data_IF_287288814052
#
_entry.id   IF_287288814052
#
_cell.length_a   1.000
_cell.length_b   1.000
_cell.length_c   1.000
_cell.angle_alpha   90.00
_cell.angle_beta   90.00
_cell.angle_gamma   90.00
#
_symmetry.space_group_name_H-M   'P 1'
#
loop_
_entity.id
_entity.type
_entity.pdbx_description
1 polymer ?
#
# COMPACT_ATOMS: atom_id res chain seq x y z
N UNK A 1 2.02 11.64 -19.52
CA UNK A 1 3.34 11.06 -19.65
C UNK A 1 2.67 9.38 -20.80
N UNK A 2 3.37 8.96 -21.76
CA UNK A 2 3.04 7.91 -22.04
C UNK A 2 3.53 6.23 -21.58
N UNK A 3 2.86 5.59 -20.99
CA UNK A 3 2.76 4.81 -20.27
C UNK A 3 4.28 3.84 -20.64
N UNK A 4 4.12 3.53 -22.30
CA UNK A 4 4.86 2.80 -23.00
C UNK A 4 5.84 3.63 -23.22
N UNK A 5 6.66 4.48 -23.27
CA UNK A 5 8.08 5.03 -23.37
C UNK A 5 8.28 5.20 -22.45
N UNK A 6 8.22 5.31 -21.18
CA UNK A 6 8.63 5.12 -19.68
C UNK A 6 8.96 3.96 -19.42
N UNK A 7 8.07 2.75 -19.88
CA UNK A 7 8.64 1.12 -19.48
C UNK A 7 9.86 0.85 -20.84
N UNK A 8 9.80 2.05 -22.13
CA UNK A 8 10.97 1.69 -23.22
C UNK A 8 12.29 2.08 -22.27
N UNK A 9 12.04 3.37 -21.66
CA UNK A 9 12.91 4.33 -20.77
C UNK A 9 13.53 3.22 -19.76
N UNK A 10 13.06 2.76 -18.67
CA UNK A 10 13.45 1.81 -17.71
C UNK A 10 13.99 0.39 -18.38
N UNK A 11 13.30 -0.16 -19.50
CA UNK A 11 14.07 -1.23 -19.79
C UNK A 11 15.49 -0.78 -20.60
N UNK A 12 15.47 -0.10 -21.33
CA UNK A 12 17.13 0.45 -21.26
C UNK A 12 17.73 0.58 -20.72
N UNK A 13 17.61 1.30 -19.89
CA UNK A 13 18.17 1.71 -18.60
C UNK A 13 18.67 0.59 -17.96
N UNK A 14 17.68 -0.19 -17.58
CA UNK A 14 18.03 -1.59 -16.92
C UNK A 14 18.86 -2.66 -17.57
N UNK A 15 18.54 -2.54 -19.32
CA UNK A 15 19.20 -3.28 -20.15
C UNK A 15 21.05 -3.03 -19.84
N UNK A 16 20.79 -1.79 -19.77
CA UNK A 16 22.25 -1.04 -20.06
C UNK A 16 23.03 -1.29 -18.83
N UNK A 17 22.38 -0.93 -17.49
CA UNK A 17 22.95 -1.26 -16.43
C UNK A 17 23.63 -3.03 -15.86
N UNK A 18 22.67 -3.77 -16.21
CA UNK A 18 23.04 -4.91 -16.52
C UNK A 18 24.17 -5.24 -17.07
N UNK A 19 24.04 -4.68 -18.11
CA UNK A 19 25.49 -5.09 -19.22
C UNK A 19 27.12 -4.43 -18.72
N UNK A 20 26.91 -3.42 -17.87
CA UNK A 20 27.73 -2.64 -16.99
C UNK A 20 28.47 -3.64 -16.01
N UNK A 21 27.72 -4.70 -15.40
CA UNK A 21 28.19 -5.64 -14.62
C UNK A 21 28.69 -6.67 -15.03
N UNK A 22 27.92 -7.27 -16.19
CA UNK A 22 28.03 -9.09 -16.47
C UNK A 22 28.77 -8.38 -17.89
N UNK A 23 29.97 -9.05 -17.96
CA UNK A 23 30.33 -8.93 -19.37
C UNK A 23 31.29 -10.77 -19.04
N UNK A 24 30.77 -11.48 -20.90
CA UNK A 24 30.80 -12.57 -20.91
C UNK A 24 31.95 -12.49 -22.09
N UNK A 25 32.96 -13.26 -21.62
CA UNK A 25 34.16 -13.60 -22.11
C UNK A 25 33.79 -14.81 -23.47
N UNK A 26 33.13 -15.68 -22.93
CA UNK A 26 32.73 -16.91 -23.86
C UNK A 26 31.56 -16.52 -25.27
N UNK A 27 32.14 -16.28 -26.03
CA UNK A 27 30.69 -15.77 -26.92
C UNK A 27 29.97 -16.35 -27.31
N UNK A 28 29.32 -18.05 -26.90
CA UNK A 28 28.65 -18.71 -27.16
C UNK A 28 27.00 -18.29 -26.29
N UNK A 29 28.16 -18.03 -24.96
CA UNK A 29 27.17 -18.05 -23.96
C UNK A 29 26.41 -16.05 -23.84
N UNK A 30 27.43 -15.38 -24.26
CA UNK A 30 27.20 -13.80 -24.49
C UNK A 30 26.30 -13.63 -25.56
N UNK A 31 26.32 -14.62 -26.82
CA UNK A 31 24.95 -14.39 -27.70
C UNK A 31 23.74 -15.00 -27.31
N UNK A 32 23.88 -16.39 -26.51
CA UNK A 32 22.88 -17.07 -25.93
C UNK A 32 21.75 -16.07 -24.83
N UNK A 33 22.73 -14.92 -24.51
CA UNK A 33 22.18 -14.34 -23.26
C UNK A 33 21.73 -13.23 -23.82
N UNK A 34 22.23 -12.67 -25.07
CA UNK A 34 21.87 -11.21 -25.78
C UNK A 34 20.73 -11.60 -26.77
N UNK A 35 20.75 -13.33 -27.04
CA UNK A 35 18.93 -13.69 -27.53
C UNK A 35 17.69 -13.10 -26.36
N UNK A 36 18.30 -14.07 -25.29
CA UNK A 36 17.26 -14.31 -24.19
C UNK A 36 16.66 -13.12 -23.33
N UNK A 37 17.49 -12.20 -23.80
CA UNK A 37 17.51 -10.60 -22.98
C UNK A 37 16.34 -9.69 -24.89
N UNK A 38 16.93 -9.93 -25.42
CA UNK A 38 15.89 -9.22 -26.82
C UNK A 38 15.09 -9.98 -26.83
N UNK A 39 14.70 -11.03 -26.56
CA UNK A 39 13.33 -12.12 -26.96
C UNK A 39 12.69 -11.47 -25.53
N UNK A 40 12.97 -10.75 -24.52
CA UNK A 40 12.43 -10.25 -23.34
C UNK A 40 11.70 -11.19 -22.31
N UNK A 41 12.96 -12.27 -22.81
CA UNK A 41 12.36 -13.67 -21.54
C UNK A 41 13.26 -13.34 -20.06
N UNK A 42 14.41 -12.90 -20.09
CA UNK A 42 15.61 -13.08 -19.19
C UNK A 42 15.09 -11.71 -18.32
N UNK A 43 15.47 -10.79 -18.67
CA UNK A 43 15.09 -9.37 -17.58
C UNK A 43 14.26 -8.74 -17.33
N UNK A 44 12.66 -9.03 -17.89
CA UNK A 44 11.88 -8.78 -17.57
C UNK A 44 10.82 -9.37 -18.24
N UNK A 45 9.19 -9.62 -18.02
CA UNK A 45 7.94 -9.95 -18.46
C UNK A 45 7.57 -9.11 -19.12
N UNK A 46 6.55 -9.44 -20.08
CA UNK A 46 5.61 -8.63 -20.73
C UNK A 46 4.62 -7.77 -19.77
N UNK A 47 4.44 -6.86 -20.05
CA UNK A 47 3.49 -5.58 -19.38
C UNK A 47 1.81 -6.48 -19.30
N UNK A 48 1.85 -6.42 -17.57
CA UNK A 48 -0.24 -6.99 -17.47
C UNK A 48 -0.85 -5.87 -17.50
N UNK A 49 -1.85 -6.29 -17.84
CA UNK A 49 -3.00 -5.01 -18.08
C UNK A 49 -4.03 -5.61 -16.64
N UNK A 50 -4.30 -4.69 -15.94
CA UNK A 50 -5.60 -5.52 -14.97
C UNK A 50 -6.10 -3.96 -14.72
N UNK A 51 -7.44 -4.35 -14.55
CA UNK A 51 -8.65 -3.22 -14.05
C UNK A 51 -8.44 -3.15 -12.69
N UNK A 52 -8.19 -1.41 -12.29
CA UNK A 52 -8.66 -1.31 -10.88
C UNK A 52 -9.83 -1.23 -10.57
N UNK A 53 -9.64 -2.42 -9.91
CA UNK A 53 -11.43 -2.82 -9.15
C UNK A 53 -11.20 -2.05 -8.21
N UNK A 54 -12.61 -1.20 -7.85
CA UNK A 54 -12.87 -0.90 -6.62
C UNK A 54 -13.37 -1.32 -5.79
N UNK A 55 -12.84 -1.27 -4.70
CA UNK A 55 -13.44 -2.49 -3.48
C UNK A 55 -14.51 -1.95 -2.94
N UNK A 56 -15.28 -3.02 -2.58
CA UNK A 56 -16.96 -3.14 -1.99
C UNK A 56 -16.33 -1.82 -1.02
N UNK A 57 -17.65 -0.97 -0.81
CA UNK A 57 -17.44 -0.02 0.18
C UNK A 57 -17.60 -0.53 1.71
N UNK A 58 -17.51 -0.53 2.72
CA UNK A 58 -17.61 -0.78 3.83
C UNK A 58 -18.37 0.32 4.77
N UNK A 59 -18.34 -0.37 5.99
CA UNK A 59 -19.14 0.72 7.08
C UNK A 59 -18.67 1.62 7.48
N UNK A 60 -19.80 3.06 7.83
CA UNK A 60 -19.62 4.17 7.93
C UNK A 60 -18.79 4.23 9.38
N UNK A 61 -18.15 5.20 9.31
CA UNK A 61 -17.30 5.75 10.45
C UNK A 61 -18.44 5.86 12.01
N UNK A 62 -19.72 6.21 11.52
CA UNK A 62 -20.82 6.62 12.25
C UNK A 62 -21.41 4.82 12.94
N UNK A 63 -20.93 3.75 12.34
CA UNK A 63 -21.53 2.35 12.47
C UNK A 63 -20.16 1.70 13.30
N UNK A 64 -18.98 2.22 12.84
CA UNK A 64 -17.55 2.22 13.60
C UNK A 64 -17.71 2.71 15.24
N UNK A 65 -18.21 3.66 14.94
CA UNK A 65 -17.71 4.20 16.55
C UNK A 65 -19.10 3.98 17.23
N UNK A 66 -19.92 3.60 16.94
CA UNK A 66 -21.50 2.76 17.67
C UNK A 66 -20.70 1.40 17.99
N UNK A 67 -19.37 0.96 17.76
CA UNK A 67 -18.97 -0.44 18.10
C UNK A 67 -17.75 -0.61 18.50
N UNK A 68 -17.15 0.89 18.94
CA UNK A 68 -16.10 1.19 20.00
C UNK A 68 -15.12 1.98 19.66
N UNK A 69 -14.69 2.81 17.85
CA UNK A 69 -14.00 2.70 17.52
C UNK A 69 -13.91 4.90 18.24
N UNK A 70 -13.03 5.14 19.04
CA UNK A 70 -12.92 6.20 19.44
C UNK A 70 -13.79 7.67 18.35
N UNK A 71 -14.14 8.42 18.80
CA UNK A 71 -15.18 9.65 17.81
C UNK A 71 -13.92 10.36 17.35
N UNK A 72 -12.46 10.55 17.99
CA UNK A 72 -11.96 11.45 17.25
C UNK A 72 -10.52 10.70 16.30
N UNK A 73 -11.45 9.22 16.53
CA UNK A 73 -10.40 8.57 14.87
C UNK A 73 -10.62 9.31 13.53
N UNK A 74 -11.93 9.26 13.20
CA UNK A 74 -12.10 9.73 11.93
C UNK A 74 -11.35 11.29 11.22
N UNK A 75 -10.57 12.17 12.60
CA UNK A 75 -10.53 13.51 12.23
C UNK A 75 -8.85 13.39 12.21
N UNK A 76 -7.95 12.03 12.39
CA UNK A 76 -6.57 11.17 11.56
C UNK A 76 -6.74 11.03 10.32
N UNK A 77 -7.89 10.37 10.25
CA UNK A 77 -8.13 9.71 8.79
C UNK A 77 -9.05 10.18 7.87
N UNK A 78 -8.14 11.44 7.50
CA UNK A 78 -9.16 12.42 5.84
C UNK A 78 -8.82 11.85 4.89
N UNK A 79 -9.39 12.27 3.98
CA UNK A 79 -9.21 12.14 2.71
C UNK A 79 -7.87 13.01 2.02
N UNK A 80 -7.61 14.36 3.31
CA UNK A 80 -6.35 15.04 3.11
C UNK A 80 -5.64 15.02 4.06
N UNK A 81 -4.82 13.73 4.01
CA UNK A 81 -3.17 13.65 5.30
C UNK A 81 -2.96 14.54 5.86
N UNK A 82 -3.34 14.94 6.95
CA UNK A 82 -3.06 16.09 7.91
C UNK A 82 -3.96 16.93 7.78
N UNK A 83 -4.71 17.35 6.94
CA UNK A 83 -5.70 18.12 7.37
C UNK A 83 -7.50 17.68 7.85
N UNK A 84 -7.61 18.23 9.40
CA UNK A 84 -8.54 17.43 10.15
C UNK A 84 -9.68 17.62 10.48
N UNK A 85 -9.64 19.14 9.38
CA UNK A 85 -10.83 19.48 9.16
C UNK A 85 -11.86 19.03 8.24
N UNK A 86 -10.47 18.39 6.75
CA UNK A 86 -10.74 17.30 5.79
C UNK A 86 -12.05 16.46 6.33
N UNK A 87 -12.84 15.75 5.02
CA UNK A 87 -13.97 15.09 5.13
C UNK A 87 -13.16 13.43 5.61
N UNK A 88 -13.96 12.44 6.51
CA UNK A 88 -12.96 10.83 6.34
C UNK A 88 -12.93 10.23 5.05
N UNK A 89 -12.03 9.34 5.18
CA UNK A 89 -11.89 8.17 4.12
C UNK A 89 -13.09 7.43 4.05
N UNK A 90 -13.43 7.54 2.95
CA UNK A 90 -14.52 6.20 2.98
C UNK A 90 -14.09 5.05 2.86
N UNK A 91 -14.58 3.94 3.92
CA UNK A 91 -13.55 2.38 4.17
C UNK A 91 -14.16 1.73 3.01
N UNK A 92 -13.36 0.51 2.82
CA UNK A 92 -13.34 -0.47 2.18
C UNK A 92 -13.96 -1.59 3.06
N UNK A 93 -14.72 -2.50 2.61
CA UNK A 93 -15.05 -3.77 3.10
C UNK A 93 -13.93 -4.64 3.85
N UNK A 94 -12.90 -4.93 3.47
CA UNK A 94 -12.28 -5.08 4.20
C UNK A 94 -11.37 -4.66 5.38
N UNK A 95 -11.26 -3.23 4.84
CA UNK A 95 -10.74 -2.84 6.17
C UNK A 95 -11.62 -2.60 7.38
N UNK A 96 -13.45 -2.74 7.02
CA UNK A 96 -14.11 -2.74 8.03
C UNK A 96 -14.17 -3.79 8.74
N UNK A 97 -13.90 -5.02 8.42
CA UNK A 97 -13.83 -6.61 8.79
C UNK A 97 -12.60 -6.63 9.49
N UNK A 98 -11.32 -5.90 9.35
CA UNK A 98 -10.26 -6.16 9.97
C UNK A 98 -10.64 -5.39 11.07
N UNK A 99 -11.44 -3.82 11.27
CA UNK A 99 -11.33 -3.08 12.52
C UNK A 99 -12.52 -3.83 13.51
N UNK A 100 -13.95 -4.68 12.83
CA UNK A 100 -14.70 -5.17 13.44
C UNK A 100 -13.81 -6.47 14.21
N UNK A 101 -12.83 -7.13 13.74
CA UNK A 101 -12.27 -8.60 13.80
C UNK A 101 -11.45 -8.18 15.37
N UNK A 102 -10.70 -6.70 15.03
CA UNK A 102 -9.61 -6.41 16.09
C UNK A 102 -11.08 -5.30 17.58
N UNK A 103 -12.08 -4.93 17.33
CA UNK A 103 -13.06 -4.83 18.33
C UNK A 103 -13.76 -5.65 19.12
N UNK A 104 -13.54 -7.19 18.45
CA UNK A 104 -13.62 -8.00 19.43
C UNK A 104 -12.69 -9.13 20.04
N UNK A 105 -11.66 -8.04 19.87
CA UNK A 105 -10.53 -9.14 20.62
C UNK A 105 -9.86 -10.23 19.70
N UNK A 106 -9.98 -10.38 18.60
CA UNK A 106 -9.68 -11.45 17.53
C UNK A 106 -8.42 -11.04 17.06
N UNK A 107 -7.80 -11.73 16.64
CA UNK A 107 -6.16 -11.62 15.84
C UNK A 107 -7.27 -11.53 14.55
N UNK A 108 -5.89 -10.89 13.56
CA UNK A 108 -6.38 -11.27 12.00
C UNK A 108 -5.72 -10.36 10.87
N UNK A 109 -5.43 -11.31 9.68
CA UNK A 109 -4.53 -11.13 8.75
C UNK A 109 -5.62 -10.83 7.15
N UNK A 110 -4.77 -9.50 6.81
CA UNK A 110 -5.49 -9.18 5.90
C UNK A 110 -4.76 -9.57 4.29
N UNK A 111 -4.82 -10.20 3.44
CA UNK A 111 -4.60 -10.56 2.47
C UNK A 111 -5.01 -10.01 1.04
N UNK A 112 -5.17 -8.47 0.85
CA UNK A 112 -5.20 -8.20 -0.34
C UNK A 112 -4.18 -7.24 -0.73
N UNK A 113 -4.44 -6.94 -2.15
CA UNK A 113 -3.56 -6.36 -3.28
C UNK A 113 -2.79 -5.36 -2.72
N UNK A 114 -1.90 -5.37 -3.60
CA UNK A 114 -1.15 -4.13 -3.20
C UNK A 114 -2.06 -2.58 -3.38
N UNK A 115 -1.94 -1.37 -2.83
CA UNK A 115 -2.42 -0.07 -2.68
C UNK A 115 -4.02 -0.11 -2.48
N UNK A 116 -4.43 -1.43 -1.75
CA UNK A 116 -5.87 -1.44 -1.14
C UNK A 116 -5.72 -0.56 0.21
N UNK A 117 -5.35 -0.42 0.66
CA UNK A 117 -5.12 0.62 2.17
C UNK A 117 -5.03 0.03 3.24
N UNK A 118 -4.72 -1.55 3.38
CA UNK A 118 -4.23 -2.51 3.93
C UNK A 118 -3.26 -1.82 5.28
N UNK A 119 -2.85 -0.70 5.08
CA UNK A 119 -2.61 0.28 6.69
C UNK A 119 -3.16 0.87 7.37
N UNK A 120 -4.53 0.88 6.75
CA UNK A 120 -5.49 1.49 7.86
C UNK A 120 -6.36 0.30 8.40
N UNK A 121 -6.71 -0.90 7.78
CA UNK A 121 -7.09 -1.85 8.71
C UNK A 121 -6.37 -1.83 10.07
N UNK A 122 -5.39 -1.80 10.14
CA UNK A 122 -4.20 -1.35 11.46
C UNK A 122 -4.34 -0.17 12.04
N UNK A 123 -4.05 0.24 11.20
CA UNK A 123 -3.72 1.94 11.70
C UNK A 123 -4.91 2.77 12.44
N UNK A 124 -6.71 2.46 11.62
CA UNK A 124 -7.83 2.79 12.05
C UNK A 124 -7.72 1.93 14.05
N UNK A 125 -7.72 1.08 14.12
CA UNK A 125 -8.00 0.06 15.51
C UNK A 125 -6.75 0.64 16.70
N UNK A 126 -5.41 1.14 16.14
CA UNK A 126 -4.37 0.88 16.85
C UNK A 126 -4.52 2.83 16.91
N UNK A 127 -4.78 3.57 16.29
CA UNK A 127 -5.37 5.03 16.90
C UNK A 127 -6.08 5.34 17.77
N UNK A 128 -7.25 4.48 17.13
CA UNK A 128 -8.42 4.47 18.18
C UNK A 128 -8.20 4.30 19.74
N UNK A 129 -7.30 3.17 19.87
CA UNK A 129 -6.90 2.64 21.21
C UNK A 129 -6.14 3.42 22.33
N UNK A 130 -5.24 4.28 21.14
CA UNK A 130 -4.41 5.03 21.46
C UNK A 130 -4.55 6.66 22.40
N UNK A 131 -6.13 7.21 21.52
CA UNK A 131 -6.67 8.17 21.88
C UNK A 131 -7.44 7.95 23.51
N UNK A 132 -7.67 6.65 23.12
CA UNK A 132 -8.52 6.29 24.46
C UNK A 132 -7.62 6.30 26.12
N UNK A 133 -6.32 5.52 25.60
CA UNK A 133 -5.55 5.32 26.57
C UNK A 133 -4.94 6.28 27.11
N UNK A 134 -4.51 7.18 26.13
CA UNK A 134 -4.56 8.86 26.22
C UNK A 134 -5.07 9.62 27.51
N UNK A 135 -5.72 9.66 26.92
CA UNK A 135 -7.22 10.00 27.63
C UNK A 135 -7.10 9.57 29.15
N UNK A 136 -6.99 8.29 29.37
CA UNK A 136 -6.80 7.41 30.77
C UNK A 136 -5.53 7.87 31.42
N UNK A 137 -4.67 9.15 30.60
CA UNK A 137 -3.28 8.87 31.58
C UNK A 137 -2.44 8.18 31.32
N UNK A 138 -2.82 7.18 29.89
CA UNK A 138 -1.41 5.67 30.40
C UNK A 138 0.07 6.30 28.86
N UNK A 139 0.96 6.10 29.87
CA UNK A 139 1.75 6.75 29.08
C UNK A 139 2.69 5.22 28.52
N UNK A 140 3.02 5.40 27.22
CA UNK A 140 4.37 3.92 26.92
C UNK A 140 4.18 3.90 25.39
N UNK A 141 4.35 2.62 25.02
CA UNK A 141 4.44 1.93 23.96
C UNK A 141 2.80 1.37 23.63
N UNK A 142 1.97 1.39 22.75
CA UNK A 142 0.76 0.66 22.63
C UNK A 142 0.20 -0.14 21.51
N UNK A 143 1.63 0.12 20.30
CA UNK A 143 1.00 -0.30 19.08
C UNK A 143 2.95 -0.79 19.24
N UNK A 144 3.11 -1.92 18.24
CA UNK A 144 4.71 -2.02 17.59
C UNK A 144 4.41 -2.69 16.16
N UNK A 145 5.18 -1.48 15.41
CA UNK A 145 4.76 -2.13 13.85
C UNK A 145 5.78 -2.72 13.25
N UNK A 146 5.86 -3.78 12.49
CA UNK A 146 7.46 -4.80 12.15
C UNK A 146 7.02 -4.34 10.47
N UNK A 147 8.15 -3.92 10.12
CA UNK A 147 7.95 -4.06 8.89
C UNK A 147 9.45 -4.55 7.95
N UNK A 148 9.28 -5.33 6.97
CA UNK A 148 10.41 -6.48 6.75
C UNK A 148 11.77 -5.10 6.15
N UNK A 149 11.52 -4.25 5.45
CA UNK A 149 12.79 -3.25 5.02
C UNK A 149 12.56 -1.84 5.23
N UNK A 150 13.26 -0.99 5.11
CA UNK A 150 13.71 0.20 6.07
C UNK A 150 12.79 1.34 4.97
N UNK A 151 12.78 1.18 3.61
CA UNK A 151 12.34 1.98 2.85
C UNK A 151 10.77 1.48 2.89
N UNK A 152 10.05 0.79 3.00
CA UNK A 152 8.60 0.46 3.42
C UNK A 152 8.08 0.80 4.81
N UNK A 153 9.05 1.31 5.52
CA UNK A 153 8.93 1.26 6.51
C UNK A 153 8.87 2.90 6.89
N UNK A 154 9.55 3.85 6.15
CA UNK A 154 9.84 5.13 6.26
C UNK A 154 8.57 5.43 5.78
N UNK A 155 8.29 4.90 4.33
CA UNK A 155 7.08 5.53 3.56
C UNK A 155 5.58 5.50 4.44
N UNK A 156 5.79 4.50 5.13
CA UNK A 156 4.41 4.46 6.01
C UNK A 156 4.48 5.14 7.26
N UNK A 157 5.53 5.42 8.02
CA UNK A 157 6.02 6.44 8.88
C UNK A 157 5.77 7.58 8.36
N UNK A 158 5.58 8.40 7.61
CA UNK A 158 5.83 9.74 6.76
C UNK A 158 4.18 9.76 6.47
N UNK A 159 3.17 9.04 6.09
CA UNK A 159 1.79 9.11 6.07
C UNK A 159 1.43 9.23 7.31
N UNK A 160 1.65 7.64 8.33
CA UNK A 160 1.03 8.21 9.60
C UNK A 160 1.41 9.30 10.79
N UNK A 161 2.55 9.42 10.43
CA UNK A 161 3.28 11.34 11.26
C UNK A 161 2.65 12.05 10.67
N UNK A 162 2.51 12.56 9.23
CA UNK A 162 1.26 13.75 8.57
C UNK A 162 -0.17 13.10 9.27
N UNK A 163 -0.42 12.04 9.14
CA UNK A 163 -1.83 11.51 9.73
C UNK A 163 -1.90 12.37 11.36
N UNK A 164 -1.15 12.28 11.47
CA UNK A 164 -1.26 12.33 13.11
C UNK A 164 -0.74 13.64 13.81
N UNK A 165 0.08 14.41 12.93
CA UNK A 165 -0.43 15.58 12.65
C UNK A 165 -1.62 16.57 13.80
N UNK A 166 -1.06 16.90 14.92
CA UNK A 166 -1.93 18.01 15.59
C UNK A 166 -2.95 16.86 16.26
N UNK A 167 -2.71 15.59 16.56
CA UNK A 167 -3.55 14.67 17.32
C UNK A 167 -3.22 14.35 18.66
N UNK A 168 -2.07 15.02 19.01
CA UNK A 168 -1.27 14.76 20.80
C UNK A 168 -0.75 13.49 20.65
N UNK A 169 -1.07 12.39 19.73
CA UNK A 169 -0.23 11.03 20.13
C UNK A 169 1.31 11.44 19.19
N UNK A 170 2.12 10.46 19.76
CA UNK A 170 3.80 10.13 19.72
C UNK A 170 3.85 9.38 18.92
N UNK A 171 4.38 9.07 17.54
CA UNK A 171 4.54 8.37 16.96
C UNK A 171 6.55 8.32 16.54
N UNK A 172 7.52 7.11 16.54
CA UNK A 172 8.35 6.83 16.14
C UNK A 172 8.92 5.81 15.23
N UNK A 173 10.07 5.94 14.51
CA UNK A 173 10.54 5.10 13.51
C UNK A 173 12.19 4.58 14.08
N UNK A 174 12.20 3.37 14.90
CA UNK A 174 13.42 2.80 15.28
C UNK A 174 14.14 1.59 14.07
N UNK A 175 14.97 2.73 13.69
CA UNK A 175 15.41 1.28 12.72
C UNK A 175 17.10 2.01 12.80
N UNK A 176 18.29 1.31 12.03
CA UNK A 176 19.31 1.63 12.09
C UNK A 176 19.83 3.00 11.46
N UNK A 177 19.20 3.70 10.91
CA UNK A 177 19.47 5.28 10.62
C UNK A 177 19.12 5.88 11.46
N UNK A 178 18.30 5.69 12.35
CA UNK A 178 17.81 6.69 13.72
C UNK A 178 18.90 7.03 14.21
N UNK A 179 18.87 8.84 14.35
CA UNK A 179 19.80 9.08 15.11
C UNK A 179 20.17 8.63 17.17
N UNK A 180 21.37 8.72 17.77
CA UNK A 180 20.91 8.35 18.82
C UNK A 180 20.42 9.93 19.74
N UNK A 181 21.02 10.94 19.20
CA UNK A 181 20.76 12.49 19.68
C UNK A 181 20.75 13.25 18.78
N UNK A 182 20.62 14.84 19.10
CA UNK A 182 21.11 15.59 17.75
C UNK A 182 22.04 16.51 18.86
N UNK A 183 23.08 17.05 18.09
CA UNK A 183 23.27 16.20 16.77
C UNK A 183 24.27 15.02 16.60
N UNK A 184 24.04 14.40 15.83
CA UNK A 184 24.75 13.33 15.50
C UNK A 184 24.98 12.87 14.21
N UNK A 185 26.12 12.57 13.57
CA UNK A 185 26.71 12.29 12.67
C UNK A 185 26.96 13.52 11.80
N UNK A 186 26.28 13.59 10.68
CA UNK A 186 26.01 14.27 9.33
C UNK A 186 24.86 15.33 9.97
N UNK A 187 23.92 14.63 10.69
CA UNK A 187 22.13 15.76 11.29
C UNK A 187 22.70 16.51 12.61
N UNK A 188 22.95 17.62 12.24
CA UNK A 188 22.78 18.81 13.47
C UNK A 188 21.85 19.10 14.02
N UNK A 189 20.53 18.89 13.01
CA UNK A 189 19.17 19.21 13.92
C UNK A 189 18.15 18.32 13.19
N UNK A 190 16.83 18.21 14.38
CA UNK A 190 15.74 18.18 13.69
C UNK A 190 15.26 18.32 12.19
N UNK A 191 15.62 19.29 11.97
CA UNK A 191 14.72 19.72 10.49
C UNK A 191 15.75 19.70 9.59
N UNK A 192 17.38 19.18 9.95
CA UNK A 192 18.25 18.93 8.56
C UNK A 192 17.82 17.45 8.65
N UNK A 193 17.36 16.50 9.44
CA UNK A 193 17.49 15.05 9.54
C UNK A 193 15.91 14.89 8.40
N UNK A 194 14.93 15.49 8.71
CA UNK A 194 13.32 15.18 8.34
C UNK A 194 13.74 15.92 6.53
N UNK A 195 14.57 17.31 6.53
CA UNK A 195 14.97 17.55 4.94
C UNK A 195 15.34 16.28 4.33
N UNK A 196 15.81 15.99 5.00
CA UNK A 196 16.91 14.77 4.00
C UNK A 196 16.62 13.33 4.01
N UNK A 197 15.33 13.11 4.95
CA UNK A 197 14.81 11.66 5.10
C UNK A 197 13.51 11.66 4.30
N UNK A 198 12.74 12.71 4.79
CA UNK A 198 11.79 13.50 4.31
C UNK A 198 10.74 13.94 3.38
N UNK A 199 12.15 15.26 2.63
CA UNK A 199 12.07 16.03 1.62
C UNK A 199 11.21 17.32 2.27
N UNK A 200 10.76 17.16 3.32
CA UNK A 200 10.31 18.17 3.81
C UNK A 200 10.66 19.19 5.25
N UNK A 201 10.12 20.42 5.01
CA UNK A 201 11.23 21.80 5.89
C UNK A 201 11.11 21.33 7.45
N UNK A 202 9.99 21.00 7.77
CA UNK A 202 9.70 20.78 9.57
C UNK A 202 9.19 19.76 9.63
N UNK A 203 9.91 19.06 11.31
CA UNK A 203 9.05 17.71 11.35
C UNK A 203 7.78 18.10 12.10
N UNK A 204 6.58 17.32 12.36
CA UNK A 204 5.79 17.11 12.60
C UNK A 204 5.52 16.75 14.15
N UNK A 205 4.54 17.63 15.12
CA UNK A 205 4.50 17.47 16.64
C UNK A 205 4.33 16.42 17.16
N UNK A 206 3.57 15.51 15.63
CA UNK A 206 3.81 13.67 16.89
C UNK A 206 5.24 12.64 16.68
N UNK A 207 6.31 13.24 16.12
CA UNK A 207 7.06 12.62 15.68
C UNK A 207 8.21 12.68 17.02
N UNK A 208 9.29 11.43 17.12
CA UNK A 208 10.54 11.05 18.46
C UNK A 208 10.96 11.23 16.84
N UNK A 209 12.26 11.86 16.91
CA UNK A 209 13.33 11.23 15.54
C UNK A 209 14.76 11.01 16.06
N UNK A 210 15.08 10.79 17.53
CA UNK A 210 16.30 10.46 18.39
C UNK A 210 15.86 9.41 19.12
N UNK A 211 16.92 8.29 19.01
CA UNK A 211 16.52 7.21 20.12
C UNK A 211 16.72 7.99 21.69
N UNK A 212 16.95 8.73 21.92
CA UNK A 212 16.95 9.90 23.28
C UNK A 212 15.67 9.94 23.77
N UNK A 213 15.35 10.63 22.63
CA UNK A 213 13.64 11.14 22.44
C UNK A 213 12.78 9.80 22.89
N UNK A 214 13.24 9.09 22.01
CA UNK A 214 12.17 7.25 22.50
C UNK A 214 12.24 6.65 23.29
N UNK A 215 13.65 7.15 24.09
CA UNK A 215 14.15 6.68 25.69
C UNK A 215 13.22 7.10 26.38
N UNK A 216 13.22 8.55 26.61
CA UNK A 216 12.68 9.77 27.18
C UNK A 216 11.05 9.84 27.50
N UNK A 217 10.84 9.71 26.17
CA UNK A 217 9.23 9.83 25.93
C UNK A 217 8.57 8.58 25.27
N UNK A 218 8.40 7.37 25.88
CA UNK A 218 8.23 6.22 24.35
C UNK A 218 6.74 6.63 23.64
N UNK A 219 7.30 6.43 22.67
CA UNK A 219 5.61 6.64 21.77
C UNK A 219 4.51 6.41 21.25
N UNK A 220 3.61 6.64 21.61
CA UNK A 220 2.10 5.89 21.32
C UNK A 220 2.58 4.25 20.35
N UNK A 221 2.80 4.97 19.52
CA UNK A 221 2.95 3.72 18.00
C UNK A 221 4.96 3.96 17.92
N UNK A 222 5.10 2.44 18.31
CA UNK A 222 6.54 2.21 17.50
C UNK A 222 6.69 1.42 16.28
N UNK A 223 7.27 2.06 15.00
CA UNK A 223 7.27 1.54 14.08
C UNK A 223 8.86 0.88 14.03
N UNK A 224 9.14 -0.39 13.58
CA UNK A 224 10.58 -0.93 13.32
C UNK A 224 10.82 -1.67 12.62
N UNK A 225 12.10 -2.49 12.44
CA UNK A 225 11.85 -3.74 11.85
C UNK A 225 12.42 -4.72 12.44
N UNK A 226 12.16 -6.45 12.28
CA UNK A 226 12.80 -7.09 12.88
C UNK A 226 14.21 -7.08 13.54
N UNK A 227 15.39 -6.95 12.78
CA UNK A 227 16.18 -7.02 13.52
C UNK A 227 16.37 -5.49 14.44
N UNK A 228 16.28 -4.63 14.16
CA UNK A 228 16.03 -3.49 15.55
C UNK A 228 15.46 -3.93 16.67
N UNK A 229 14.28 -4.53 16.28
CA UNK A 229 13.79 -5.20 17.85
C UNK A 229 14.40 -5.89 17.93
N UNK A 230 15.38 -7.11 17.50
CA UNK A 230 16.08 -7.87 18.11
C UNK A 230 16.65 -6.66 19.16
N UNK A 231 17.29 -5.96 18.86
CA UNK A 231 18.45 -5.19 19.11
C UNK A 231 17.79 -4.10 20.26
N UNK A 232 16.50 -3.91 20.29
CA UNK A 232 15.45 -2.94 21.39
C UNK A 232 15.65 -3.87 22.51
N UNK A 233 14.85 -5.26 22.04
CA UNK A 233 15.19 -6.19 23.14
C UNK A 233 16.29 -6.83 24.07
N UNK A 234 17.83 -6.39 23.10
CA UNK A 234 19.06 -7.47 23.80
C UNK A 234 20.19 -6.38 24.10
N UNK A 235 19.49 -4.90 23.64
CA UNK A 235 20.56 -3.78 23.80
C UNK A 235 20.36 -3.58 25.33
N UNK A 236 21.19 -3.26 26.42
CA UNK A 236 20.87 -2.25 28.05
C UNK A 236 20.62 -1.71 27.76
N UNK A 237 20.76 -0.16 26.86
CA UNK A 237 20.27 1.03 27.02
C UNK A 237 18.53 1.25 26.69
N UNK A 238 18.30 0.20 25.57
CA UNK A 238 16.91 0.18 25.23
C UNK A 238 15.70 -0.41 25.65
N UNK A 239 16.32 -1.70 27.29
CA UNK A 239 15.75 -1.83 28.18
C UNK A 239 14.25 -1.23 28.65
N UNK A 240 14.56 0.08 28.75
CA UNK A 240 13.60 1.15 29.45
C UNK A 240 12.19 1.37 28.48
N UNK A 241 12.60 1.02 27.16
CA UNK A 241 11.48 1.24 26.47
C UNK A 241 9.97 0.73 26.41
N UNK A 242 10.34 -0.36 27.44
CA UNK A 242 8.97 -1.51 28.28
C UNK A 242 8.96 -1.83 29.59
N UNK A 243 9.54 -0.08 30.45
CA UNK A 243 9.49 -0.31 31.84
C UNK A 243 8.42 -0.67 32.94
N UNK A 244 8.59 -0.80 33.68
CA UNK A 244 7.75 -2.05 34.71
C UNK A 244 6.42 -1.26 34.71
N UNK A 245 6.34 0.23 34.89
CA UNK A 245 5.35 1.35 34.96
C UNK A 245 4.54 1.32 33.93
N UNK A 246 5.09 0.66 32.77
CA UNK A 246 3.98 1.09 31.25
C UNK A 246 3.48 -0.74 31.15
N UNK A 247 3.58 -1.37 31.92
CA UNK A 247 3.13 -3.35 32.27
C UNK A 247 1.30 -3.18 32.01
N UNK A 248 1.50 -3.87 30.72
CA UNK A 248 0.07 -4.04 30.02
C UNK A 248 -0.26 -2.64 29.25
N UNK A 249 0.45 -2.07 28.81
CA UNK A 249 -0.39 -0.80 28.15
C UNK A 249 0.11 -1.25 26.61
N UNK A 250 1.17 -2.38 26.16
CA UNK A 250 1.58 -3.04 24.79
C UNK A 250 -0.36 -3.56 24.41
N UNK A 251 -1.03 -2.83 23.34
CA UNK A 251 -2.32 -3.38 22.69
C UNK A 251 -1.86 -4.10 21.66
N UNK A 252 -1.45 -3.79 20.94
CA UNK A 252 -0.87 -4.09 19.31
C UNK A 252 0.67 -4.89 18.85
N UNK A 253 0.56 -5.60 17.96
CA UNK A 253 1.86 -5.94 17.54
C UNK A 253 0.98 -6.62 16.04
N UNK A 254 1.79 -5.71 14.84
CA UNK A 254 1.50 -5.86 13.39
C UNK A 254 2.73 -6.21 12.97
N UNK A 255 2.31 -7.08 11.96
CA UNK A 255 3.56 -7.23 11.28
C UNK A 255 3.11 -6.90 9.47
N UNK A 256 3.89 -6.08 8.68
CA UNK A 256 3.57 -5.32 7.67
C UNK A 256 3.92 -6.87 6.48
N UNK A 257 3.38 -6.94 5.58
CA UNK A 257 4.20 -8.20 4.90
C UNK A 257 4.34 -9.51 5.11
N UNK A 258 3.60 -10.18 5.77
CA UNK A 258 3.80 -11.14 6.17
C UNK A 258 4.22 -12.08 5.63
N UNK A 259 4.17 -12.27 4.55
CA UNK A 259 4.54 -13.08 3.50
C UNK A 259 6.12 -13.10 3.04
N UNK A 260 6.52 -12.12 3.53
CA UNK A 260 7.85 -12.02 3.54
C UNK A 260 8.76 -12.93 3.94
N UNK A 261 7.89 -13.32 5.70
CA UNK A 261 8.73 -14.00 6.56
C UNK A 261 8.65 -15.76 5.91
N UNK A 262 9.64 -16.23 5.14
CA UNK A 262 9.18 -17.00 5.13
C UNK A 262 11.06 -17.67 5.33
N UNK A 263 10.59 -18.90 5.70
CA UNK A 263 11.83 -20.21 5.52
C UNK A 263 12.61 -20.01 7.00
N UNK A 264 14.10 -19.52 6.93
CA UNK A 264 14.55 -19.57 8.07
C UNK A 264 14.21 -17.79 9.16
N UNK A 265 14.33 -17.05 8.13
CA UNK A 265 14.04 -15.73 8.45
C UNK A 265 12.75 -15.55 9.05
N UNK A 266 11.67 -16.23 8.69
CA UNK A 266 10.43 -16.59 9.27
C UNK A 266 9.96 -17.44 10.86
N UNK A 267 11.60 -18.14 10.27
CA UNK A 267 11.13 -18.62 12.01
C UNK A 267 12.00 -17.60 12.79
N UNK A 268 13.39 -17.28 12.87
CA UNK A 268 13.47 -16.22 13.69
C UNK A 268 13.20 -14.74 13.87
N UNK A 269 12.14 -14.38 13.32
CA UNK A 269 11.51 -13.54 13.55
C UNK A 269 10.17 -13.77 14.42
N UNK A 270 9.49 -15.09 14.42
CA UNK A 270 8.59 -16.17 15.05
C UNK A 270 8.72 -16.25 16.39
N UNK A 271 10.49 -16.56 16.64
CA UNK A 271 11.25 -16.57 17.84
C UNK A 271 11.11 -14.96 18.89
N UNK A 272 11.43 -14.10 17.67
CA UNK A 272 11.49 -12.61 18.11
C UNK A 272 10.43 -12.33 18.85
N UNK A 273 9.19 -12.49 18.14
CA UNK A 273 7.91 -12.06 18.34
C UNK A 273 7.23 -12.61 19.95
N UNK A 274 8.04 -14.46 20.04
CA UNK A 274 7.98 -14.53 21.30
C UNK A 274 8.45 -13.94 22.48
N UNK A 275 9.70 -13.79 22.18
CA UNK A 275 10.86 -12.89 23.42
C UNK A 275 10.20 -11.86 23.37
N UNK A 276 9.46 -10.77 22.74
CA UNK A 276 8.92 -9.33 22.78
C UNK A 276 7.75 -9.78 23.79
N UNK A 277 6.91 -10.61 23.50
CA UNK A 277 5.68 -11.07 24.72
C UNK A 277 6.17 -11.75 25.84
N UNK A 278 7.10 -12.56 25.84
CA UNK A 278 7.20 -12.60 26.75
C UNK A 278 7.84 -11.45 27.80
N UNK A 279 8.87 -10.87 27.07
CA UNK A 279 9.76 -9.42 27.97
C UNK A 279 8.77 -8.52 28.66
N UNK A 280 7.47 -8.19 27.36
CA UNK A 280 6.12 -7.19 27.60
C UNK A 280 4.76 -8.13 29.04
N UNK A 281 5.88 -9.46 29.46
CA UNK A 281 3.89 -9.93 30.17
C UNK A 281 2.51 -9.94 28.92
N UNK A 282 2.54 -9.98 27.50
CA UNK A 282 2.06 -10.30 26.64
C UNK A 282 0.93 -10.60 26.09
N UNK A 283 1.80 -12.39 26.24
CA UNK A 283 1.64 -14.04 25.89
C UNK A 283 -0.18 -13.93 25.79
N UNK A 284 -0.51 -13.90 24.59
CA UNK A 284 -2.25 -14.28 24.73
C UNK A 284 -3.06 -12.64 24.93
N UNK A 285 -2.34 -11.40 25.04
CA UNK A 285 -3.09 -10.16 25.41
C UNK A 285 -2.89 -9.08 24.29
N UNK A 286 -1.92 -9.66 23.62
CA UNK A 286 -2.02 -8.30 21.99
C UNK A 286 -2.86 -9.35 20.88
N UNK A 287 -3.30 -8.16 20.17
CA UNK A 287 -4.13 -7.98 18.97
C UNK A 287 -2.92 -8.05 18.09
N UNK A 288 -3.30 -9.57 17.41
CA UNK A 288 -1.83 -9.46 16.42
C UNK A 288 -2.34 -9.43 15.09
N UNK A 289 -1.91 -8.83 14.35
CA UNK A 289 -2.61 -8.36 13.10
C UNK A 289 -1.40 -8.17 11.94
N UNK A 290 -1.72 -9.33 10.92
CA UNK A 290 -1.12 -9.07 9.93
C UNK A 290 -1.43 -8.76 8.55
N UNK A 291 -1.02 -8.00 7.44
CA UNK A 291 -1.11 -8.20 6.06
C UNK A 291 -0.18 -8.43 5.17
N UNK A 292 -0.94 -9.03 4.37
CA UNK A 292 -0.21 -9.40 3.21
C UNK A 292 -0.87 -9.09 1.81
N UNK A 293 0.67 -9.36 0.47
CA UNK A 293 -0.36 -9.74 -0.70
C UNK A 293 -0.76 -10.82 -0.87
N UNK A 294 -1.59 -10.79 -2.01
CA UNK A 294 -2.64 -12.09 -2.50
C UNK A 294 -1.70 -13.49 -2.43
N UNK A 295 -1.83 -14.37 -1.69
CA UNK A 295 -1.02 -15.51 -1.89
C UNK A 295 -2.15 -16.15 -2.92
N UNK A 296 -1.12 -16.90 -3.94
CA UNK A 296 -2.14 -17.54 -5.02
C UNK A 296 -1.44 -18.86 -4.48
N UNK A 297 -2.71 -19.52 -4.17
CA UNK A 297 -3.09 -21.00 -3.47
C UNK A 297 -3.15 -22.14 -4.58
N UNK A 298 -2.65 -23.63 -4.28
CA UNK A 298 -2.83 -24.40 -5.32
C UNK A 298 -4.27 -25.12 -5.12
N UNK A 299 -4.66 -25.41 -6.43
CA UNK A 299 -6.04 -25.77 -6.78
C UNK A 299 -6.40 -26.75 -5.66
N UNK A 300 -7.71 -26.68 -4.99
CA UNK A 300 -8.01 -27.34 -4.18
C UNK A 300 -7.59 -26.99 -2.65
N UNK A 301 -6.69 -26.25 -2.33
CA UNK A 301 -6.40 -25.65 -0.88
C UNK A 301 -7.70 -25.00 -0.42
N UNK A 302 -7.61 -25.52 0.60
CA UNK A 302 -8.36 -23.83 1.49
C UNK A 302 -7.29 -23.16 2.11
N UNK A 303 -7.26 -22.27 0.98
CA UNK A 303 -6.39 -20.57 0.99
C UNK A 303 -6.16 -20.16 2.56
N UNK A 304 -7.31 -19.41 2.96
CA UNK A 304 -7.65 -19.66 4.66
C UNK A 304 -6.85 -19.94 5.45
N UNK A 305 -7.56 -21.32 5.45
CA UNK A 305 -7.28 -21.80 6.73
C UNK A 305 -5.06 -22.26 6.47
N UNK A 306 -4.42 -22.18 5.53
CA UNK A 306 -3.03 -22.56 5.13
C UNK A 306 -2.46 -20.96 5.82
N UNK A 307 -3.42 -19.30 5.40
CA UNK A 307 -2.67 -18.69 6.04
C UNK A 307 -2.98 -18.35 7.83
N UNK A 308 -4.16 -18.77 8.30
CA UNK A 308 -4.50 -18.86 9.31
C UNK A 308 -3.44 -19.80 10.01
N UNK A 309 -2.60 -20.86 9.43
CA UNK A 309 -2.31 -21.70 10.50
C UNK A 309 -0.34 -21.24 10.08
N UNK A 310 -0.17 -20.69 9.09
CA UNK A 310 1.30 -19.75 8.72
C UNK A 310 0.87 -18.48 10.29
N UNK A 311 0.01 -18.01 9.79
CA UNK A 311 0.12 -16.27 11.25
C UNK A 311 0.14 -17.42 12.32
N UNK A 312 -0.51 -18.45 12.82
CA UNK A 312 -0.86 -19.25 14.12
C UNK A 312 0.61 -19.69 14.36
N UNK A 313 1.34 -20.22 13.60
CA UNK A 313 3.16 -20.43 13.90
C UNK A 313 4.03 -18.95 13.96
N UNK A 314 3.80 -18.03 12.91
CA UNK A 314 4.54 -16.76 13.11
C UNK A 314 4.31 -16.05 14.18
N UNK A 315 2.90 -15.49 14.61
CA UNK A 315 2.46 -14.66 15.43
C UNK A 315 3.10 -15.56 17.25
N UNK A 316 2.09 -16.99 17.40
CA UNK A 316 2.39 -17.63 18.54
C UNK A 316 1.27 -17.44 19.41
N UNK A 317 0.08 -17.13 18.28
CA UNK A 317 -1.07 -17.05 18.77
C UNK A 317 -2.40 -17.69 18.16
N UNK A 318 -3.21 -18.08 18.47
CA UNK A 318 -4.48 -18.76 17.92
C UNK A 318 -5.10 -17.72 16.52
N UNK A 319 -5.12 -18.27 15.07
CA UNK A 319 -5.69 -17.78 14.04
C UNK A 319 -7.10 -18.68 13.65
N UNK A 320 -8.23 -18.43 13.59
CA UNK A 320 -9.14 -18.73 12.87
C UNK A 320 -8.96 -19.16 11.04
N UNK A 321 -9.46 -19.69 10.29
CA UNK A 321 -9.99 -19.38 8.62
C UNK A 321 -10.81 -18.19 8.75
N UNK A 322 -11.77 -17.96 9.76
CA UNK A 322 -12.36 -16.90 9.46
C UNK A 322 -11.60 -15.31 9.93
N UNK A 323 -10.87 -15.47 10.75
CA UNK A 323 -9.53 -14.19 10.94
C UNK A 323 -9.07 -13.67 9.70
N UNK A 324 -8.96 -14.88 8.21
CA UNK A 324 -8.00 -14.03 7.07
C UNK A 324 -9.27 -13.81 6.37
N UNK A 325 -9.02 -12.35 6.38
CA UNK A 325 -9.83 -11.41 5.74
C UNK A 325 -9.22 -11.24 4.10
N UNK A 326 -9.91 -11.73 2.99
CA UNK A 326 -9.32 -11.59 1.93
C UNK A 326 -10.10 -10.91 0.95
N UNK A 327 -10.04 -10.45 -0.45
CA UNK A 327 -10.94 -9.12 -1.37
C UNK A 327 -12.04 -9.95 -1.59
N UNK A 328 -13.31 -9.16 -1.20
CA UNK A 328 -14.23 -9.23 -1.83
C UNK A 328 -14.03 -8.40 -3.73
N UNK A 329 -14.06 -8.56 -4.43
CA UNK A 329 -14.01 -7.92 -5.74
C UNK A 329 -15.53 -7.41 -5.51
N UNK A 330 -15.75 -6.29 -5.79
CA UNK A 330 -16.85 -5.27 -6.41
C UNK A 330 -16.87 -5.62 -7.32
N UNK A 331 -17.54 -6.78 -8.29
CA UNK A 331 -17.75 -6.93 -9.46
C UNK A 331 -18.57 -5.82 -10.30
N UNK A 332 -18.01 -4.91 -10.70
CA UNK A 332 -18.90 -3.61 -11.47
C UNK A 332 -19.71 -4.55 -12.72
N UNK A 333 -21.17 -5.11 -12.36
CA UNK A 333 -21.53 -5.36 -13.13
C UNK A 333 -21.52 -5.26 -14.64
N UNK A 334 -20.95 -5.60 -15.50
CA UNK A 334 -20.59 -5.20 -16.95
C UNK A 334 -22.05 -5.34 -17.70
N UNK A 335 -22.24 -4.26 -18.10
CA UNK A 335 -23.63 -3.72 -18.61
C UNK A 335 -23.75 -5.01 -19.08
N UNK A 336 -24.92 -5.30 -19.23
CA UNK A 336 -25.35 -6.39 -20.51
C UNK A 336 -25.99 -5.70 -21.56
N UNK A 337 -25.35 -4.42 -22.20
CA UNK A 337 -25.71 -3.79 -23.46
C UNK A 337 -25.08 -4.87 -24.51
N UNK A 338 -25.73 -5.51 -25.78
CA UNK A 338 -24.77 -5.95 -27.05
C UNK A 338 -24.32 -5.46 -27.01
N UNK A 339 -23.01 -5.23 -27.07
CA UNK A 339 -21.63 -4.33 -27.62
C UNK A 339 -21.93 -3.90 -29.13
N UNK A 340 -21.58 -2.54 -29.47
CA UNK A 340 -21.51 -2.90 -30.69
C UNK A 340 -20.31 -3.77 -31.26
N UNK A 341 -19.99 -3.86 -32.89
CA UNK A 341 -18.58 -4.45 -33.19
C UNK A 341 -17.33 -4.01 -32.64
N UNK A 342 -16.23 -4.62 -32.62
CA UNK A 342 -15.21 -4.13 -31.85
C UNK A 342 -14.73 -2.98 -33.55
N UNK A 343 -14.43 -1.86 -33.23
CA UNK A 343 -13.82 -1.06 -34.50
C UNK A 343 -13.19 -2.03 -35.44
N UNK A 344 -13.10 -2.03 -36.91
CA UNK A 344 -12.45 -3.01 -37.55
C UNK A 344 -11.48 -2.07 -37.91
N UNK A 345 -10.83 -1.13 -37.80
CA UNK A 345 -9.54 -0.22 -37.94
C UNK A 345 -9.25 0.98 -36.98
N UNK A 346 -8.29 0.83 -36.69
CA UNK A 346 -7.60 1.86 -35.37
C UNK A 346 -7.41 2.69 -36.38
N UNK A 347 -8.14 4.31 -36.08
CA UNK A 347 -7.82 5.57 -36.93
C UNK A 347 -6.80 6.38 -36.55
N UNK A 348 -7.03 6.25 -34.73
CA UNK A 348 -6.25 7.06 -33.79
C UNK A 348 -4.62 6.58 -34.47
N UNK A 349 -4.34 7.68 -34.91
CA UNK A 349 -2.63 7.88 -35.16
C UNK A 349 -1.47 8.14 -33.89
N UNK A 350 -0.86 7.72 -34.41
CA UNK A 350 1.11 7.77 -33.57
C UNK A 350 0.92 9.24 -33.23
N UNK A 351 0.74 10.06 -33.86
CA UNK A 351 0.67 11.50 -34.14
C UNK A 351 0.40 11.77 -33.08
N UNK A 352 -1.24 11.57 -33.41
CA UNK A 352 -2.16 12.18 -32.08
C UNK A 352 -1.98 11.44 -31.12
N UNK A 353 -1.44 10.61 -30.66
CA UNK A 353 -0.86 10.43 -29.40
C UNK A 353 0.20 11.37 -28.70
N UNK A 354 1.04 11.56 -29.85
CA UNK A 354 2.41 12.90 -29.31
C UNK A 354 2.27 13.72 -29.36
N UNK A 355 1.06 13.97 -29.70
CA UNK A 355 0.67 15.75 -29.65
C UNK A 355 -0.11 16.19 -28.71
N UNK A 356 -0.76 15.00 -28.19
CA UNK A 356 -1.94 14.98 -26.78
C UNK A 356 -0.74 16.03 -25.15
N UNK A 357 -1.56 16.43 -25.06
CA UNK A 357 -0.95 17.19 -24.34
C UNK A 357 -2.33 17.59 -22.76
N UNK A 358 -2.12 16.80 -21.52
CA UNK A 358 -2.89 17.26 -20.55
C UNK A 358 -2.41 18.33 -19.52
N UNK A 359 -3.33 19.50 -19.77
CA UNK A 359 -3.18 20.42 -18.98
C UNK A 359 -4.59 20.96 -18.23
N UNK A 360 -4.31 21.47 -17.28
CA UNK A 360 -5.22 21.60 -16.29
C UNK A 360 -5.40 23.17 -15.98
N UNK A 361 -6.67 23.69 -15.08
CA UNK A 361 -6.61 25.07 -14.88
C UNK A 361 -5.99 25.02 -13.41
N UNK A 362 -5.96 26.42 -12.72
CA UNK A 362 -5.35 26.01 -11.44
C UNK A 362 -6.37 25.75 -10.32
N UNK A 363 -7.46 25.53 -10.88
CA UNK A 363 -8.35 24.94 -9.84
C UNK A 363 -8.33 22.89 -9.97
N UNK A 364 -7.55 22.68 -10.77
CA UNK A 364 -7.35 21.69 -11.11
C UNK A 364 -8.29 20.80 -12.08
N UNK A 365 -8.77 21.54 -12.50
CA UNK A 365 -9.98 21.21 -14.15
C UNK A 365 -9.11 20.81 -15.38
N UNK A 366 -9.60 20.01 -15.80
CA UNK A 366 -8.99 19.91 -17.65
C UNK A 366 -9.52 21.62 -18.29
N UNK A 367 -8.12 21.88 -19.18
CA UNK A 367 -8.30 22.95 -19.82
C UNK A 367 -9.08 22.79 -21.36
N UNK A 368 -9.12 24.10 -21.26
CA UNK A 368 -10.04 23.76 -22.84
C UNK A 368 -9.25 22.86 -24.07
N UNK A 369 -8.16 23.48 -24.15
CA UNK A 369 -7.04 22.81 -24.90
C UNK A 369 -7.35 21.32 -25.17
N UNK A 370 -6.89 20.96 -23.83
CA UNK A 370 -7.39 19.45 -23.64
C UNK A 370 -8.43 18.81 -23.58
N UNK A 371 -9.63 19.19 -23.32
CA UNK A 371 -11.08 18.86 -23.97
C UNK A 371 -11.04 18.94 -25.78
N UNK A 372 -10.73 20.23 -26.23
CA UNK A 372 -10.49 20.11 -27.66
C UNK A 372 -9.59 18.67 -28.02
N UNK A 373 -8.70 18.54 -27.68
CA UNK A 373 -7.49 17.66 -28.52
C UNK A 373 -7.91 16.34 -28.18
N UNK A 374 -9.16 15.81 -26.62
CA UNK A 374 -9.33 14.07 -26.22
C UNK A 374 -10.90 14.47 -27.16
N UNK A 375 -11.07 15.40 -27.91
CA UNK A 375 -12.03 15.40 -29.16
C UNK A 375 -11.80 14.93 -30.09
N UNK A 376 -10.82 15.43 -30.50
CA UNK A 376 -10.03 14.81 -32.03
C UNK A 376 -9.45 13.20 -31.89
N UNK A 377 -9.14 12.76 -30.57
CA UNK A 377 -9.02 11.51 -30.13
C UNK A 377 -10.24 10.75 -30.15
N UNK A 378 -11.16 10.82 -29.63
CA UNK A 378 -12.58 10.34 -29.48
C UNK A 378 -13.37 10.06 -30.91
N UNK A 379 -12.82 11.31 -32.12
CA UNK A 379 -13.49 11.09 -33.12
C UNK A 379 -12.95 10.06 -33.85
N UNK A 380 -11.39 9.98 -33.52
CA UNK A 380 -10.81 9.09 -34.15
C UNK A 380 -11.18 7.43 -33.94
N UNK A 381 -11.55 7.15 -32.03
CA UNK A 381 -11.48 6.16 -31.83
C UNK A 381 -13.35 5.56 -32.24
N UNK A 382 -13.96 6.66 -32.32
CA UNK A 382 -15.36 6.36 -32.26
C UNK A 382 -15.99 6.13 -34.15
N UNK A 383 -14.74 6.85 -34.51
CA UNK A 383 -14.72 6.66 -36.23
C UNK A 383 -15.78 7.65 -37.09
N UNK A 384 -16.40 8.96 -36.08
CA UNK A 384 -17.18 9.82 -37.05
C UNK A 384 -16.96 11.26 -36.04
N UNK A 385 -17.43 12.26 -36.71
CA UNK A 385 -17.50 13.46 -36.36
C UNK A 385 -18.96 13.78 -34.86
N UNK A 386 -18.21 14.26 -33.65
CA UNK A 386 -18.56 14.40 -32.94
C UNK A 386 -19.71 15.56 -32.99
N UNK A 387 -20.88 15.47 -32.14
CA UNK A 387 -21.72 16.56 -32.43
C UNK A 387 -21.29 17.48 -31.14
N UNK A 388 -21.35 19.02 -31.36
CA UNK A 388 -21.20 19.56 -30.35
C UNK A 388 -21.64 20.07 -28.86
N UNK A 389 -22.60 18.39 -28.35
CA UNK A 389 -22.63 18.29 -27.07
C UNK A 389 -22.00 17.36 -26.86
N UNK A 390 -21.29 16.28 -27.68
CA UNK A 390 -20.31 15.57 -27.17
C UNK A 390 -19.10 16.01 -26.82
N UNK A 391 -18.93 17.23 -27.57
CA UNK A 391 -17.33 17.45 -27.73
C UNK A 391 -17.26 18.85 -26.15
N UNK A 392 -18.02 18.17 -25.21
CA UNK A 392 -17.91 18.68 -23.94
C UNK A 392 -16.93 17.65 -23.15
N UNK A 393 -16.53 18.11 -21.66
CA UNK A 393 -16.14 16.92 -20.95
C UNK A 393 -17.34 15.92 -20.24
N UNK A 394 -18.43 16.59 -20.20
CA UNK A 394 -19.22 15.10 -19.58
C UNK A 394 -19.62 14.28 -20.60
N UNK A 395 -19.65 15.21 -22.44
CA UNK A 395 -19.77 14.70 -23.77
C UNK A 395 -18.97 13.26 -24.07
N UNK A 396 -17.75 14.07 -23.50
CA UNK A 396 -17.28 12.81 -24.02
C UNK A 396 -16.64 11.81 -22.93
N UNK A 397 -16.86 12.05 -21.93
CA UNK A 397 -16.64 11.15 -20.42
C UNK A 397 -17.99 9.91 -20.83
N UNK A 398 -18.83 10.50 -21.08
CA UNK A 398 -20.50 9.65 -22.10
C UNK A 398 -20.10 8.59 -22.87
N UNK A 399 -19.66 9.45 -24.18
CA UNK A 399 -19.54 8.90 -25.00
C UNK A 399 -18.30 7.68 -24.93
N UNK A 400 -17.12 7.95 -24.37
CA UNK A 400 -15.76 6.93 -24.30
C UNK A 400 -16.29 5.54 -23.43
N UNK A 401 -17.37 6.06 -22.23
CA UNK A 401 -17.39 5.09 -20.94
C UNK A 401 -18.28 3.68 -21.99
N UNK A 402 -18.82 4.17 -23.13
CA UNK A 402 -19.65 3.44 -24.14
C UNK A 402 -18.93 2.62 -25.07
N UNK A 403 -17.79 3.05 -25.41
CA UNK A 403 -16.82 2.29 -26.57
C UNK A 403 -17.06 0.84 -26.10
N UNK A 404 -16.93 0.58 -27.47
CA UNK A 404 -16.93 -1.30 -27.08
C UNK A 404 -15.50 -1.84 -27.17
N UNK A 405 -14.23 -0.89 -27.13
CA UNK A 405 -13.06 -1.46 -26.82
C UNK A 405 -13.12 -1.65 -25.08
N UNK A 406 -13.87 -0.48 -24.32
CA UNK A 406 -13.67 -0.41 -22.78
C UNK A 406 -14.68 -1.81 -22.52
N UNK A 407 -15.77 -2.15 -22.94
CA UNK A 407 -16.21 -3.38 -23.00
C UNK A 407 -15.62 -4.76 -22.95
N UNK A 408 -15.21 -4.71 -24.25
CA UNK A 408 -13.96 -5.92 -24.80
C UNK A 408 -12.61 -6.03 -23.33
N UNK A 409 -12.26 -5.13 -23.13
CA UNK A 409 -11.18 -5.18 -21.89
C UNK A 409 -11.68 -5.26 -20.39
N UNK A 410 -13.12 -4.91 -20.13
CA UNK A 410 -13.63 -4.98 -18.76
C UNK A 410 -14.36 -6.54 -18.77
N UNK A 411 -14.73 -7.67 -20.26
CA UNK A 411 -14.94 -8.47 -20.22
C UNK A 411 -13.51 -9.75 -19.90
N UNK A 412 -12.33 -8.91 -20.80
CA UNK A 412 -11.35 -9.92 -20.76
C UNK A 412 -10.51 -9.88 -19.26
N UNK A 413 -10.60 -8.57 -19.06
CA UNK A 413 -10.24 -8.62 -17.43
C UNK A 413 -11.02 -8.51 -16.35
N UNK A 414 -11.86 -9.53 -16.71
CA UNK A 414 -12.74 -9.69 -15.54
C UNK A 414 -12.38 -10.77 -14.87
N UNK A 415 -11.60 -11.71 -15.10
CA UNK A 415 -11.06 -12.73 -14.30
C UNK A 415 -9.58 -12.60 -14.00
N UNK A 416 -8.55 -11.89 -13.97
CA UNK A 416 -7.64 -11.15 -13.84
C UNK A 416 -6.70 -10.28 -14.71
N UNK A 417 -6.04 -10.36 -14.57
CA UNK A 417 -4.27 -9.81 -15.54
C UNK A 417 -4.42 -10.27 -16.44
N UNK A 418 -4.48 -9.59 -17.91
CA UNK A 418 -3.94 -10.67 -18.60
C UNK A 418 -2.40 -9.78 -19.68
N UNK A 419 -1.69 -10.58 -20.00
CA UNK A 419 -0.39 -9.68 -21.17
C UNK A 419 -0.97 -9.12 -22.15
N UNK A 420 -0.07 -7.59 -22.24
CA UNK A 420 -1.04 -6.80 -23.09
C UNK A 420 -0.82 -7.56 -24.90
N UNK A 421 0.02 -8.34 -24.87
CA UNK A 421 0.40 -9.23 -26.64
C UNK A 421 -0.93 -10.15 -26.84
N UNK A 422 -1.88 -10.90 -25.66
CA UNK A 422 -3.01 -11.32 -25.44
C UNK A 422 -4.29 -10.34 -25.52
N UNK A 423 -4.37 -9.64 -25.07
CA UNK A 423 -5.02 -8.89 -25.47
C UNK A 423 -5.13 -8.13 -26.62
N UNK A 424 -4.00 -7.73 -27.48
CA UNK A 424 -4.19 -7.72 -28.71
C UNK A 424 -4.54 -8.42 -29.57
N UNK A 425 -3.98 -9.67 -29.55
CA UNK A 425 -4.13 -11.04 -30.06
C UNK A 425 -5.84 -10.96 -30.73
N UNK A 426 -6.50 -11.10 -29.44
CA UNK A 426 -7.57 -11.33 -28.74
C UNK A 426 -8.68 -9.79 -29.55
N UNK A 427 -8.10 -9.27 -29.32
CA UNK A 427 -8.52 -7.74 -30.40
C UNK A 427 -8.75 -8.08 -31.30
N UNK A 428 -7.67 -8.63 -32.11
CA UNK A 428 -7.69 -8.65 -33.46
C UNK A 428 -8.91 -9.52 -34.11
N UNK A 429 -9.32 -10.47 -32.81
CA UNK A 429 -9.70 -11.92 -33.35
C UNK A 429 -11.14 -11.87 -33.07
N UNK A 430 -11.36 -10.83 -32.37
CA UNK A 430 -13.18 -10.50 -31.99
C UNK A 430 -13.71 -9.11 -32.90
#
# INVERSE_FOLDING_TARGET
MNPFEVLNEVRNAYKTFVHTFQQFKNPTIRDWVGEKVDGGTLLWKEPFIELSRRFRRGDSWNDLIGLGIHPETPKVFTAEAGNRTAAPVALYSHQSACIRNVIERRNTIVATGTGSGKSFCFGIPIVSECLRLRQQGMAGIKAVIIYPMNALANSQYEDFAKRLHGSGLKIALYTGDTPDAFPSGEYTTPQEYVKRTAGRAEPYDCELLTRQEIRETPPDILMTNYAQLELLLTRFEDRTLFPPEHAGVLRFLVLDEVHTYTGRRGADVACLIRRLKQHTNTIGKLRCIGTSATVQSGAGEDARQIIADFATRLFGEPFAREDVIREEDHVIPVPEITPEPLPASVLVTRQMVEEFRWETTDEGEPAESTIQQAAVLAEALVGRQLRPAEKTREGLGILLRNHPTLYFLEKRLAEGAAPLSDLLSAYREA
#
